data_IF_385522818228
#
_entry.id   IF_385522818228
#
_cell.length_a   1.000
_cell.length_b   1.000
_cell.length_c   1.000
_cell.angle_alpha   90.00
_cell.angle_beta   90.00
_cell.angle_gamma   90.00
#
_symmetry.space_group_name_H-M   'P 1'
#
loop_
_entity.id
_entity.type
_entity.pdbx_description
1 polymer ?
#
# COMPACT_ATOMS: atom_id res chain seq x y z
N UNK A 1 11.71 29.53 -10.71
CA UNK A 1 11.20 28.70 -12.57
C UNK A 1 11.25 27.47 -12.91
N UNK A 2 12.31 26.71 -12.06
CA UNK A 2 12.22 25.48 -12.82
C UNK A 2 11.07 24.70 -11.85
N UNK A 3 10.69 24.76 -10.43
CA UNK A 3 9.95 24.19 -9.88
C UNK A 3 8.81 23.81 -10.79
N UNK A 4 8.56 25.47 -10.93
CA UNK A 4 7.07 25.81 -11.90
C UNK A 4 6.88 25.06 -13.48
N UNK A 5 8.00 24.68 -14.06
CA UNK A 5 7.95 23.94 -15.29
C UNK A 5 7.96 22.41 -14.58
N UNK A 6 8.98 22.05 -13.91
CA UNK A 6 8.79 20.62 -13.56
C UNK A 6 7.13 20.52 -12.66
N UNK A 7 6.28 20.84 -12.27
CA UNK A 7 4.91 20.97 -11.80
C UNK A 7 4.17 20.74 -12.65
N UNK A 8 4.11 21.61 -13.90
CA UNK A 8 3.66 21.87 -15.14
C UNK A 8 3.72 20.24 -15.88
N UNK A 9 4.77 19.72 -16.01
CA UNK A 9 5.33 18.51 -16.97
C UNK A 9 4.97 17.25 -15.66
N UNK A 10 4.78 17.57 -14.38
CA UNK A 10 4.71 16.37 -13.70
C UNK A 10 3.08 16.55 -13.83
N UNK A 11 1.77 17.43 -14.09
CA UNK A 11 0.38 17.66 -14.24
C UNK A 11 0.21 17.16 -15.71
N UNK A 12 0.85 17.65 -16.35
CA UNK A 12 0.88 16.89 -18.11
C UNK A 12 0.71 15.24 -18.22
N UNK A 13 1.39 14.73 -17.49
CA UNK A 13 1.69 13.10 -17.23
C UNK A 13 0.07 12.78 -16.75
N UNK A 14 0.39 13.64 -15.60
CA UNK A 14 -1.07 13.32 -14.51
C UNK A 14 -2.00 13.58 -14.54
N UNK A 15 -2.63 14.32 -15.07
CA UNK A 15 -4.03 14.75 -16.27
C UNK A 15 -4.90 13.98 -17.00
N UNK A 16 -4.12 12.99 -17.81
CA UNK A 16 -5.38 12.10 -18.52
C UNK A 16 -5.31 10.60 -17.18
N UNK A 17 -4.46 10.90 -16.29
CA UNK A 17 -4.35 9.71 -15.34
C UNK A 17 -5.66 10.10 -14.40
N UNK A 18 -5.71 10.87 -13.87
CA UNK A 18 -6.81 11.67 -12.49
C UNK A 18 -8.04 11.63 -13.45
N UNK A 19 -8.37 12.07 -14.93
CA UNK A 19 -9.44 12.44 -14.96
C UNK A 19 -9.91 12.04 -15.93
N UNK A 20 -9.59 10.64 -16.71
CA UNK A 20 -9.98 10.46 -17.91
C UNK A 20 -10.15 8.69 -17.37
N UNK A 21 -9.24 8.21 -16.30
CA UNK A 21 -9.37 7.06 -16.61
C UNK A 21 -10.21 5.88 -15.20
N UNK A 22 -11.05 5.29 -15.17
CA UNK A 22 -11.82 4.86 -14.48
C UNK A 22 -10.83 3.61 -13.27
N UNK A 23 -10.07 3.44 -14.15
CA UNK A 23 -8.59 2.81 -13.02
C UNK A 23 -8.35 3.75 -12.16
N UNK A 24 -7.87 4.87 -12.47
CA UNK A 24 -7.25 5.85 -10.94
C UNK A 24 -7.48 5.96 -9.95
N UNK A 25 -7.31 5.01 -8.83
CA UNK A 25 -7.01 5.12 -7.53
C UNK A 25 -5.95 6.25 -6.87
N UNK A 26 -6.41 7.07 -6.09
CA UNK A 26 -5.92 8.06 -5.47
C UNK A 26 -5.12 7.68 -4.78
N UNK A 27 -5.88 6.39 -3.68
CA UNK A 27 -5.14 5.89 -2.33
C UNK A 27 -3.79 4.83 -2.52
N UNK A 28 -3.76 4.60 -3.96
CA UNK A 28 -2.63 4.02 -5.08
C UNK A 28 -1.27 4.89 -4.99
N UNK A 29 -1.82 5.78 -5.39
CA UNK A 29 -0.80 7.06 -6.02
C UNK A 29 -0.02 7.43 -5.00
N UNK A 30 -1.27 8.23 -3.85
CA UNK A 30 -0.84 8.91 -2.68
C UNK A 30 0.50 7.95 -1.85
N UNK A 31 0.06 6.39 -1.45
CA UNK A 31 1.10 5.33 -1.04
C UNK A 31 2.40 5.24 -1.97
N UNK A 32 2.15 5.10 -2.95
CA UNK A 32 3.57 4.93 -3.61
C UNK A 32 4.28 6.41 -3.76
N UNK A 33 3.75 7.94 -4.14
CA UNK A 33 4.12 9.04 -3.72
C UNK A 33 5.13 8.93 -2.09
N UNK A 34 4.05 8.67 -1.28
CA UNK A 34 4.82 9.00 0.23
C UNK A 34 5.94 7.83 0.39
N UNK A 35 5.78 6.83 -0.01
CA UNK A 35 7.11 5.80 -0.33
C UNK A 35 8.48 6.48 -0.85
N UNK A 36 7.74 6.48 -2.21
CA UNK A 36 9.36 7.44 -3.08
C UNK A 36 9.93 8.54 -2.32
N UNK A 37 9.36 8.70 -1.21
CA UNK A 37 9.74 10.26 -0.63
C UNK A 37 10.52 9.76 0.28
N UNK A 38 10.74 8.27 1.17
CA UNK A 38 11.55 7.90 1.69
C UNK A 38 12.82 7.28 1.42
N UNK A 39 13.15 7.40 -0.13
CA UNK A 39 14.37 7.17 -0.71
C UNK A 39 15.13 8.28 -1.32
N UNK A 40 16.05 7.68 -1.72
CA UNK A 40 17.27 8.67 -2.08
C UNK A 40 17.37 8.23 -3.74
N UNK A 41 18.19 8.70 -4.55
CA UNK A 41 18.60 8.72 -6.16
C UNK A 41 19.38 7.56 -6.11
N UNK A 42 18.54 6.40 -6.96
CA UNK A 42 19.34 5.40 -6.66
C UNK A 42 20.93 5.42 -7.16
N UNK A 43 21.56 6.20 -8.45
CA UNK A 43 22.59 6.39 -9.02
C UNK A 43 23.48 7.53 -8.16
N UNK A 44 22.92 8.35 -7.77
CA UNK A 44 23.81 9.25 -6.87
C UNK A 44 22.81 9.27 -5.29
N UNK A 45 22.91 8.11 -4.59
CA UNK A 45 22.47 8.37 -3.16
C UNK A 45 23.38 9.26 -2.41
N UNK A 46 24.35 9.74 -2.38
CA UNK A 46 25.57 10.55 -1.37
C UNK A 46 25.46 11.87 -1.77
N UNK A 47 24.86 12.07 -3.09
CA UNK A 47 24.83 13.91 -3.53
C UNK A 47 22.99 14.37 -2.76
N UNK A 48 23.32 15.09 -2.06
CA UNK A 48 22.02 15.84 -1.45
C UNK A 48 21.70 16.71 -2.07
N UNK A 49 22.26 17.67 -3.13
CA UNK A 49 21.31 18.54 -3.91
C UNK A 49 20.32 17.56 -4.42
N UNK A 50 20.78 16.38 -5.07
CA UNK A 50 20.02 15.71 -5.80
C UNK A 50 18.92 15.01 -5.02
N UNK A 51 18.91 14.87 -3.72
CA UNK A 51 18.01 13.94 -3.24
C UNK A 51 16.86 15.12 -1.98
N UNK A 52 18.06 16.38 -2.14
CA UNK A 52 16.52 17.55 -1.98
C UNK A 52 15.21 17.93 -3.39
N UNK A 53 16.18 17.54 -4.48
CA UNK A 53 15.17 17.57 -5.77
C UNK A 53 14.10 16.78 -6.12
N UNK A 54 14.66 15.69 -5.86
CA UNK A 54 14.05 14.02 -5.63
C UNK A 54 12.41 14.31 -4.35
N UNK A 55 12.93 14.59 -3.31
CA UNK A 55 12.07 15.06 -2.09
C UNK A 55 10.76 16.23 -2.76
N UNK A 56 11.42 17.33 -3.10
CA UNK A 56 10.63 18.11 -3.54
C UNK A 56 9.70 17.75 -4.86
N UNK A 57 10.30 17.22 -5.56
CA UNK A 57 9.43 16.95 -6.82
C UNK A 57 7.97 15.69 -6.29
N UNK A 58 8.76 14.80 -4.88
CA UNK A 58 7.62 13.98 -4.46
C UNK A 58 6.34 15.16 -3.80
N UNK A 59 7.07 16.25 -2.95
CA UNK A 59 6.02 17.25 -2.55
C UNK A 59 4.92 17.97 -3.31
N UNK A 60 5.74 18.27 -4.96
CA UNK A 60 4.76 19.18 -5.79
C UNK A 60 3.89 18.45 -5.95
N UNK A 61 4.20 16.91 -6.74
CA UNK A 61 3.24 15.77 -7.62
C UNK A 61 2.14 15.78 -5.94
N UNK A 62 2.62 15.13 -4.46
CA UNK A 62 1.69 15.10 -3.59
C UNK A 62 -0.15 16.17 -3.23
N UNK A 63 1.08 17.41 -3.47
CA UNK A 63 -0.08 18.50 -3.68
C UNK A 63 -0.52 18.75 -4.99
N UNK A 64 -0.19 18.15 -6.12
CA UNK A 64 -0.89 18.47 -7.53
C UNK A 64 -2.16 16.65 -7.16
N UNK A 65 -1.69 15.76 -6.81
CA UNK A 65 -2.66 15.02 -6.62
C UNK A 65 -3.92 15.62 -5.67
N UNK A 66 -3.44 15.76 -4.67
CA UNK A 66 -4.71 16.32 -3.47
C UNK A 66 -5.10 17.66 -3.84
N UNK A 67 -4.63 18.34 -4.86
CA UNK A 67 -5.81 19.32 -4.92
C UNK A 67 -6.29 19.44 -6.90
N UNK A 68 -5.93 18.17 -7.37
CA UNK A 68 -6.57 18.55 -8.76
C UNK A 68 -7.33 17.19 -9.25
N UNK A 69 -7.12 16.17 -7.60
CA UNK A 69 -8.43 15.20 -7.86
C UNK A 69 -9.93 15.65 -7.03
N UNK A 70 -10.34 14.90 -8.17
CA UNK A 70 -12.10 15.32 -7.78
C UNK A 70 -12.78 13.92 -6.75
N UNK A 71 -12.26 12.78 -7.29
CA UNK A 71 -12.26 11.48 -7.00
C UNK A 71 -11.36 11.14 -5.90
N UNK A 72 -11.58 11.07 -4.82
CA UNK A 72 -10.78 10.24 -3.34
C UNK A 72 -11.32 9.14 -3.16
N UNK A 73 -10.64 8.15 -4.29
CA UNK A 73 -11.13 6.95 -4.19
C UNK A 73 -9.86 6.24 -3.04
N UNK A 74 -10.47 5.50 -1.68
CA UNK A 74 -9.99 5.42 -0.86
C UNK A 74 -9.40 4.04 -0.12
N UNK A 75 -9.82 2.78 -1.52
CA UNK A 75 -9.73 2.03 -1.16
C UNK A 75 -8.42 0.92 -0.66
N UNK A 76 -8.42 -0.01 -0.26
CA UNK A 76 -7.02 -0.59 -0.07
C UNK A 76 -6.78 -0.99 -1.82
N UNK A 77 -5.94 -0.52 -2.42
CA UNK A 77 -5.46 -1.66 -3.50
C UNK A 77 -4.67 -2.87 -3.10
N UNK A 78 -4.95 -3.64 -3.90
CA UNK A 78 -5.22 -4.86 -3.79
C UNK A 78 -3.79 -5.12 -3.75
N UNK A 79 -2.86 -4.72 -4.32
CA UNK A 79 -1.48 -5.01 -4.56
C UNK A 79 -0.39 -3.80 -4.00
N UNK A 80 0.84 -3.91 -3.63
CA UNK A 80 1.64 -3.31 -2.77
C UNK A 80 2.12 -2.42 -3.57
N UNK A 81 2.52 -1.54 -3.46
CA UNK A 81 3.27 -0.29 -4.56
C UNK A 81 4.36 -0.26 -4.19
N UNK A 82 5.36 -1.10 -5.17
CA UNK A 82 6.32 -1.19 -5.55
C UNK A 82 7.47 -0.04 -6.28
N UNK A 83 8.44 0.16 -5.35
CA UNK A 83 9.20 1.01 -5.50
C UNK A 83 11.02 0.66 -6.71
N UNK A 84 10.87 1.15 -7.82
CA UNK A 84 11.52 0.51 -8.78
C UNK A 84 13.23 0.96 -8.28
N UNK A 85 14.04 -0.34 -7.74
CA UNK A 85 15.14 -0.15 -7.23
C UNK A 85 15.99 0.32 -8.04
N UNK A 86 15.72 0.31 -9.96
CA UNK A 86 16.77 1.33 -10.63
C UNK A 86 16.79 2.81 -10.61
N UNK A 87 15.78 3.30 -9.97
CA UNK A 87 15.94 4.62 -9.62
C UNK A 87 15.70 5.81 -8.44
N UNK A 88 15.36 4.36 -7.62
CA UNK A 88 15.23 4.93 -6.27
C UNK A 88 15.85 3.62 -4.68
N UNK A 89 16.98 3.84 -4.39
CA UNK A 89 17.40 3.31 -3.05
C UNK A 89 17.11 3.50 -1.61
N UNK A 90 16.73 2.27 -1.36
CA UNK A 90 15.84 2.75 0.10
C UNK A 90 16.31 2.91 1.47
N UNK A 91 16.05 3.79 2.12
CA UNK A 91 16.66 3.81 3.36
C UNK A 91 15.98 3.21 4.45
N UNK A 92 17.33 2.19 5.44
CA UNK A 92 16.48 1.60 6.47
C UNK A 92 16.14 2.78 7.63
N UNK A 93 14.77 2.37 8.36
CA UNK A 93 14.56 3.56 9.27
C UNK A 93 14.10 5.15 8.89
N UNK A 94 14.11 5.28 7.86
CA UNK A 94 13.80 6.98 7.62
C UNK A 94 12.57 6.92 7.14
N UNK A 95 11.87 7.78 8.15
CA UNK A 95 10.44 8.15 7.35
C UNK A 95 10.87 10.32 7.10
N UNK A 96 9.98 10.39 5.95
CA UNK A 96 10.35 11.84 5.65
C UNK A 96 9.16 12.49 5.85
N UNK A 97 9.12 13.30 6.85
CA UNK A 97 7.74 14.03 7.29
C UNK A 97 8.11 16.02 6.56
N UNK A 98 9.56 15.63 6.39
CA UNK A 98 9.91 17.26 5.98
C UNK A 98 9.47 17.88 4.26
N UNK A 99 8.94 19.43 4.68
CA UNK A 99 9.07 19.80 3.22
C UNK A 99 9.87 20.63 2.55
N UNK A 100 10.12 20.29 1.46
CA UNK A 100 10.94 20.48 0.62
C UNK A 100 10.87 21.67 -0.21
N UNK A 101 9.83 21.93 -0.40
CA UNK A 101 9.03 23.17 -0.83
C UNK A 101 9.14 24.79 -0.73
N UNK A 102 9.27 24.90 -1.22
CA UNK A 102 9.36 26.74 -1.10
C UNK A 102 7.38 27.50 -1.05
N UNK A 103 7.88 27.98 0.12
CA UNK A 103 6.22 28.50 1.01
C UNK A 103 5.17 28.87 -0.47
N UNK A 104 5.80 29.46 -1.39
CA UNK A 104 4.66 29.78 -2.67
C UNK A 104 4.08 28.66 -3.42
N UNK A 105 4.87 27.58 -3.42
CA UNK A 105 4.41 26.44 -3.88
C UNK A 105 4.26 25.17 -3.06
N UNK A 106 3.86 25.47 -1.76
CA UNK A 106 3.34 24.42 -0.81
C UNK A 106 1.89 24.52 -1.22
N UNK A 107 1.35 23.78 -0.74
CA UNK A 107 0.13 23.39 -1.11
C UNK A 107 -0.80 24.43 0.33
N UNK A 108 -1.20 25.39 0.17
CA UNK A 108 -2.34 26.39 1.01
C UNK A 108 -3.92 25.66 1.27
N UNK A 109 -4.02 24.68 2.23
CA UNK A 109 -5.28 24.26 2.15
C UNK A 109 -6.47 25.42 2.10
N UNK A 110 -7.72 25.47 1.35
CA UNK A 110 -8.39 26.01 1.62
C UNK A 110 -9.69 25.17 2.14
N UNK A 111 -10.65 26.39 2.45
CA UNK A 111 -11.44 25.76 3.24
C UNK A 111 -12.49 23.97 3.06
N UNK A 112 -12.62 23.96 1.82
CA UNK A 112 -13.36 22.90 1.28
C UNK A 112 -12.09 21.94 1.58
N UNK A 113 -11.40 22.10 0.78
CA UNK A 113 -10.24 20.52 0.83
C UNK A 113 -9.55 20.60 2.13
N UNK A 114 -9.59 21.57 3.12
CA UNK A 114 -9.20 21.27 4.71
C UNK A 114 -9.93 19.76 5.09
N UNK A 115 -11.49 20.39 5.08
CA UNK A 115 -12.35 19.52 4.96
C UNK A 115 -12.13 18.29 4.54
N UNK A 116 -11.68 18.24 3.15
CA UNK A 116 -11.38 16.59 2.54
C UNK A 116 -10.15 15.83 2.85
N UNK A 117 -9.04 17.03 3.61
CA UNK A 117 -8.44 16.17 4.42
C UNK A 117 -8.26 16.03 5.62
N UNK A 118 -9.00 16.59 6.32
CA UNK A 118 -9.53 15.93 7.47
C UNK A 118 -10.06 14.33 7.30
N UNK A 119 -11.20 14.24 6.52
CA UNK A 119 -11.66 12.84 6.53
C UNK A 119 -10.97 12.17 5.73
N UNK A 120 -9.91 12.32 4.72
CA UNK A 120 -8.47 11.62 4.79
C UNK A 120 -7.80 10.86 5.35
N UNK A 121 -7.46 11.97 6.44
CA UNK A 121 -6.88 11.59 7.33
C UNK A 121 -7.79 10.68 8.56
N UNK A 122 -8.85 10.86 8.97
CA UNK A 122 -9.76 10.16 9.81
C UNK A 122 -9.85 8.57 9.41
N UNK A 123 -9.34 7.98 8.73
CA UNK A 123 -9.00 6.46 8.33
C UNK A 123 -7.92 6.07 8.50
N UNK A 124 -6.88 6.55 8.69
CA UNK A 124 -5.85 6.44 9.43
C UNK A 124 -5.90 6.18 10.57
N UNK A 125 -6.62 6.80 11.47
CA UNK A 125 -6.63 6.52 12.50
C UNK A 125 -7.46 5.52 13.33
N UNK A 126 -8.22 4.37 12.53
CA UNK A 126 -8.93 3.29 12.52
C UNK A 126 -7.76 2.42 13.28
N UNK A 127 -7.33 2.19 14.51
CA UNK A 127 -6.70 1.66 15.72
C UNK A 127 -6.66 0.21 15.25
N UNK A 128 -5.90 -1.28 14.84
CA UNK A 128 -6.59 -2.42 15.47
C UNK A 128 -7.16 -2.35 16.44
N UNK A 129 -8.38 -3.19 16.61
CA UNK A 129 -9.34 -3.44 17.93
C UNK A 129 -8.07 -3.75 18.94
N UNK A 130 -8.25 -3.57 19.99
CA UNK A 130 -6.96 -4.63 21.20
C UNK A 130 -7.84 -5.43 21.17
N UNK A 131 -7.02 -6.64 20.77
CA UNK A 131 -7.01 -8.47 21.41
C UNK A 131 -7.37 -8.26 23.34
N UNK A 132 -8.56 -8.48 23.42
CA UNK A 132 -8.62 -8.92 25.05
C UNK A 132 -7.07 -9.41 25.90
N UNK A 133 -6.83 -9.25 26.95
CA UNK A 133 -5.83 -9.91 27.92
C UNK A 133 -7.10 -11.16 28.11
N UNK A 134 -6.59 -12.38 27.49
CA UNK A 134 -6.71 -13.07 28.66
C UNK A 134 -6.25 -13.53 29.25
N UNK A 135 -6.04 -13.88 31.37
CA UNK A 135 -5.42 -13.81 31.86
C UNK A 135 -4.23 -15.34 32.29
N UNK A 136 -3.40 -14.88 32.50
CA UNK A 136 -2.35 -16.42 32.88
C UNK A 136 -3.44 -17.13 33.82
N UNK A 137 -2.95 -18.75 34.06
CA UNK A 137 -4.21 -19.94 34.96
C UNK A 137 -3.26 -20.73 34.53
N UNK A 138 -2.26 -21.32 35.45
CA UNK A 138 -1.50 -22.81 35.01
C UNK A 138 -2.27 -24.26 35.19
N UNK A 139 -1.51 -25.34 34.40
CA UNK A 139 -1.94 -26.57 33.76
C UNK A 139 -3.14 -26.80 33.07
N UNK A 140 -2.80 -27.65 32.16
CA UNK A 140 -3.73 -28.41 31.59
C UNK A 140 -3.51 -28.37 29.97
N UNK A 141 -2.78 -29.55 28.95
CA UNK A 141 -3.31 -30.09 27.66
C UNK A 141 -4.26 -30.42 27.78
N UNK A 142 -5.22 -30.24 26.65
CA UNK A 142 -5.68 -30.76 25.44
C UNK A 142 -6.31 -29.73 24.32
N UNK A 143 -5.80 -30.02 23.08
CA UNK A 143 -6.34 -29.54 22.19
C UNK A 143 -7.32 -30.69 21.36
N UNK A 144 -8.70 -30.17 21.46
CA UNK A 144 -9.84 -30.14 20.62
C UNK A 144 -9.80 -29.73 19.21
N UNK A 145 -9.78 -30.56 18.02
CA UNK A 145 -10.03 -30.10 16.85
C UNK A 145 -11.48 -29.82 16.62
N UNK A 146 -11.67 -28.72 15.92
CA UNK A 146 -13.26 -28.63 16.01
C UNK A 146 -13.27 -28.92 14.16
N UNK A 147 -14.33 -29.45 14.09
CA UNK A 147 -14.89 -30.25 13.23
C UNK A 147 -14.80 -29.63 12.06
N UNK A 148 -14.55 -29.92 10.97
CA UNK A 148 -14.74 -29.59 9.28
C UNK A 148 -16.24 -29.82 8.74
N UNK A 149 -16.76 -28.63 8.55
CA UNK A 149 -18.12 -28.76 7.65
C UNK A 149 -18.52 -29.35 6.49
N UNK A 150 -18.61 -29.88 6.09
CA UNK A 150 -18.94 -30.88 4.87
C UNK A 150 -19.73 -29.54 3.58
N UNK A 151 -18.81 -28.78 2.82
CA UNK A 151 -19.55 -28.65 1.68
C UNK A 151 -19.31 -29.43 0.55
N UNK A 152 -20.51 -30.09 0.51
CA UNK A 152 -20.78 -31.07 -0.88
C UNK A 152 -21.31 -30.55 -1.73
N UNK A 153 -20.58 -29.99 -2.63
CA UNK A 153 -20.18 -29.73 -4.32
C UNK A 153 -20.45 -30.92 -5.19
N UNK A 154 -21.88 -30.54 -5.44
CA UNK A 154 -22.69 -31.65 -6.70
C UNK A 154 -22.19 -30.95 -8.15
N UNK A 155 -20.86 -32.19 -8.87
CA UNK A 155 -21.23 -31.93 -10.05
C UNK A 155 -21.59 -32.75 -11.13
N UNK A 156 -22.41 -32.32 -11.80
CA UNK A 156 -23.01 -33.61 -12.93
C UNK A 156 -22.58 -33.66 -14.03
N UNK A 157 -22.26 -35.36 -14.17
CA UNK A 157 -21.62 -35.76 -15.25
C UNK A 157 -19.83 -36.33 -14.90
N UNK A 158 -19.47 -37.45 -14.82
CA UNK A 158 -18.94 -38.36 -15.71
C UNK A 158 -18.72 -39.84 -14.39
N UNK A 159 -19.15 -40.76 -14.45
CA UNK A 159 -19.20 -41.76 -14.12
C UNK A 159 -17.30 -42.42 -14.43
N UNK A 160 -16.83 -42.70 -13.53
CA UNK A 160 -15.61 -44.21 -13.76
C UNK A 160 -15.13 -44.71 -12.29
N UNK A 161 -15.61 -45.53 -11.91
CA UNK A 161 -14.86 -46.44 -10.95
C UNK A 161 -13.15 -46.57 -11.07
N UNK A 162 -12.46 -46.46 -10.26
CA UNK A 162 -11.82 -46.70 -9.81
C UNK A 162 -11.43 -47.36 -8.29
N UNK A 163 -11.04 -48.86 -8.52
CA UNK A 163 -10.97 -49.53 -7.42
C UNK A 163 -9.73 -49.85 -6.94
N UNK A 164 -9.39 -49.14 -5.67
CA UNK A 164 -7.62 -49.16 -5.16
C UNK A 164 -7.15 -50.36 -4.44
N UNK A 165 -6.25 -50.87 -4.33
CA UNK A 165 -5.96 -52.86 -3.87
C UNK A 165 -5.60 -52.58 -2.36
N UNK A 166 -5.62 -53.32 -1.30
CA UNK A 166 -5.16 -52.92 -0.06
C UNK A 166 -3.38 -53.17 -0.07
N UNK A 167 -2.86 -52.30 0.94
CA UNK A 167 -1.69 -52.31 1.56
C UNK A 167 -0.92 -53.57 2.18
N UNK A 168 -0.15 -54.21 1.62
CA UNK A 168 0.97 -55.12 2.35
C UNK A 168 1.07 -54.97 3.68
N UNK A 169 0.99 -55.37 4.77
CA UNK A 169 1.64 -55.36 6.11
C UNK A 169 3.32 -55.96 6.10
N UNK A 170 3.92 -54.89 6.77
CA UNK A 170 5.01 -55.07 7.15
C UNK A 170 5.61 -55.61 8.86
N UNK A 171 6.38 -57.19 9.27
CA UNK A 171 6.26 -57.74 10.00
C UNK A 171 7.44 -57.49 10.79
N UNK A 172 7.18 -56.97 11.88
CA UNK A 172 8.37 -56.75 12.99
C UNK A 172 8.98 -57.58 13.24
N UNK A 173 10.39 -57.83 12.97
CA UNK A 173 11.38 -58.33 13.89
C UNK A 173 12.39 -57.74 14.85
N UNK A 174 12.38 -59.19 15.88
CA UNK A 174 13.16 -58.95 17.28
C UNK A 174 14.58 -58.91 16.96
#
# INVERSE_FOLDING_TARGET
>A
QELTKAKQCLWFILEPLVTKSDYFSYGFYKTLIERMKNHKDAVRPDDDCINYKLWALCDLASGLLLTRTTNYDLKDFPTDTRIPTMYFSPQHDFVNTRVFLPPELQYQPNKKTSITLSMLNSDKQKKPKPKKPEGCGPLGTDVQPSEASDTKIQLPGLEEEVDEPPAKRLREGI
#
